data_IF_352490566411
#
_entry.id   IF_352490566411
#
_cell.length_a   1.000
_cell.length_b   1.000
_cell.length_c   1.000
_cell.angle_alpha   90.00
_cell.angle_beta   90.00
_cell.angle_gamma   90.00
#
_symmetry.space_group_name_H-M   'P 1'
#
loop_
_entity.id
_entity.type
_entity.pdbx_description
1 polymer ?
#
# COMPACT_ATOMS: atom_id res chain seq x y z
N UNK A 1 -21.59 -14.93 -5.89
CA UNK A 1 -21.09 -14.04 -6.12
C UNK A 1 -20.10 -14.25 -6.75
N UNK A 2 -19.68 -13.77 -8.17
CA UNK A 2 -18.44 -13.49 -8.55
C UNK A 2 -17.11 -12.49 -8.25
N UNK A 3 -16.04 -12.91 -8.00
CA UNK A 3 -15.71 -11.80 -7.42
C UNK A 3 -15.36 -10.65 -8.55
N UNK A 4 -15.30 -9.51 -7.79
CA UNK A 4 -15.18 -7.84 -8.40
C UNK A 4 -13.88 -8.49 -9.40
N UNK A 5 -13.50 -8.00 -10.83
CA UNK A 5 -12.54 -7.55 -11.02
C UNK A 5 -11.41 -6.37 -10.24
N UNK A 6 -10.22 -6.73 -10.67
CA UNK A 6 -8.97 -5.57 -10.01
C UNK A 6 -9.41 -4.15 -10.89
N UNK A 7 -9.41 -4.71 -12.07
CA UNK A 7 -10.16 -3.42 -12.84
C UNK A 7 -11.53 -2.43 -12.44
N UNK A 8 -12.22 -3.02 -11.92
CA UNK A 8 -13.68 -2.76 -11.29
C UNK A 8 -13.54 -1.98 -10.00
N UNK A 9 -12.83 -3.07 -9.13
CA UNK A 9 -12.33 -2.17 -7.86
C UNK A 9 -11.27 -0.88 -8.05
N UNK A 10 -10.55 -0.68 -9.05
CA UNK A 10 -9.82 0.31 -9.32
C UNK A 10 -10.46 1.51 -9.84
N UNK A 11 -11.31 1.45 -10.81
CA UNK A 11 -11.90 2.20 -11.32
C UNK A 11 -13.62 2.96 -9.99
N UNK A 12 -14.06 1.81 -9.37
CA UNK A 12 -14.66 2.07 -8.07
C UNK A 12 -14.14 2.77 -6.97
N UNK A 13 -13.08 2.76 -6.67
CA UNK A 13 -12.45 3.50 -5.81
C UNK A 13 -11.57 4.40 -5.99
N UNK A 14 -11.55 4.63 -7.21
CA UNK A 14 -10.80 6.02 -7.90
C UNK A 14 -9.30 5.90 -7.70
N UNK A 15 -8.35 4.48 -7.95
CA UNK A 15 -7.45 4.19 -7.56
C UNK A 15 -6.37 4.97 -9.12
N UNK A 16 -5.31 5.58 -8.19
CA UNK A 16 -4.14 6.13 -9.92
C UNK A 16 -2.78 5.10 -9.20
N UNK A 17 -1.90 5.08 -9.94
CA UNK A 17 -0.93 4.28 -10.27
C UNK A 17 -0.10 4.45 -8.73
N UNK A 18 0.77 4.15 -8.34
CA UNK A 18 1.79 4.10 -6.95
C UNK A 18 3.09 3.91 -7.84
N UNK A 19 3.86 5.09 -7.55
CA UNK A 19 5.45 4.95 -7.97
C UNK A 19 5.84 3.66 -7.93
N UNK A 20 5.69 2.96 -6.40
CA UNK A 20 6.55 1.80 -6.17
C UNK A 20 5.73 0.48 -6.66
N UNK A 21 4.78 0.57 -7.77
CA UNK A 21 4.31 -0.49 -8.59
C UNK A 21 2.81 -0.34 -7.90
N UNK A 22 2.05 -0.96 -8.70
CA UNK A 22 0.47 -1.20 -7.61
C UNK A 22 -0.45 0.34 -8.16
N UNK A 23 -1.62 0.08 -7.26
CA UNK A 23 -2.84 1.20 -7.19
C UNK A 23 -3.15 1.64 -5.84
N UNK A 24 -3.01 2.80 -5.84
CA UNK A 24 -3.43 4.22 -4.61
C UNK A 24 -4.47 5.13 -4.65
N UNK A 25 -4.85 5.04 -3.33
CA UNK A 25 -5.62 6.57 -2.85
C UNK A 25 -5.40 6.74 -1.67
N UNK A 26 -5.01 8.16 -1.58
CA UNK A 26 -4.92 8.53 0.21
C UNK A 26 -7.06 8.93 0.46
N UNK A 27 -6.68 8.20 1.75
CA UNK A 27 -8.33 8.20 2.38
C UNK A 27 -8.33 9.29 3.32
N UNK A 28 -7.07 8.94 3.81
CA UNK A 28 -7.31 10.63 5.04
C UNK A 28 -5.54 10.29 5.46
N UNK A 29 -5.93 11.73 6.20
CA UNK A 29 -4.59 12.47 7.15
C UNK A 29 -5.20 13.50 7.90
N UNK A 30 -4.26 12.82 8.87
CA UNK A 30 -4.33 14.03 9.97
C UNK A 30 -3.93 15.34 10.31
N UNK A 31 -4.69 15.89 10.33
CA UNK A 31 -4.48 17.49 10.55
C UNK A 31 -2.93 17.81 11.37
N UNK A 32 -2.36 18.76 10.57
CA UNK A 32 -0.86 19.27 10.97
C UNK A 32 -0.63 20.76 10.74
N UNK A 33 0.53 21.17 11.67
CA UNK A 33 0.64 22.58 11.03
C UNK A 33 1.28 22.68 10.08
N UNK A 34 1.40 23.74 9.25
CA UNK A 34 1.94 24.27 7.95
C UNK A 34 3.46 23.63 8.16
N UNK A 35 4.02 22.99 7.40
CA UNK A 35 5.53 22.82 7.36
C UNK A 35 6.00 21.71 8.03
N UNK A 36 4.74 21.05 9.18
CA UNK A 36 5.11 19.54 9.67
C UNK A 36 4.80 18.54 9.23
N UNK A 37 5.07 17.76 9.21
CA UNK A 37 4.75 16.04 8.80
C UNK A 37 3.06 16.00 9.49
N UNK A 38 2.16 15.37 8.94
CA UNK A 38 1.57 14.90 9.53
C UNK A 38 1.65 13.65 10.52
N UNK A 39 1.26 13.39 11.51
CA UNK A 39 1.22 11.90 12.54
C UNK A 39 0.66 11.19 12.04
N UNK A 40 0.03 10.88 11.09
CA UNK A 40 -0.72 10.09 10.21
C UNK A 40 -1.23 10.39 9.21
N UNK A 41 -1.51 9.16 7.97
CA UNK A 41 -1.79 9.05 7.15
C UNK A 41 -2.48 8.02 6.71
N UNK A 42 -3.71 7.48 6.10
CA UNK A 42 -3.84 6.34 5.70
C UNK A 42 -4.29 6.65 4.10
N UNK A 43 -4.22 5.31 3.45
CA UNK A 43 -3.94 4.72 1.82
C UNK A 43 -4.93 3.68 1.69
N UNK A 44 -5.83 3.58 0.33
CA UNK A 44 -6.09 2.09 0.25
C UNK A 44 -4.96 1.67 -0.85
N UNK A 45 -4.21 0.37 -0.92
CA UNK A 45 -3.64 0.01 -2.12
C UNK A 45 -3.72 -1.12 -2.32
N UNK A 46 -4.11 -1.35 -3.84
CA UNK A 46 -3.91 -2.46 -4.56
C UNK A 46 -2.55 -3.23 -5.49
N UNK A 47 -2.70 -4.76 -5.58
CA UNK A 47 -1.78 -5.46 -6.78
C UNK A 47 -2.90 -6.15 -7.67
N UNK A 48 -2.72 -5.95 -9.02
CA UNK A 48 -2.94 -6.62 -9.74
C UNK A 48 -2.45 -7.95 -9.65
N UNK A 49 -2.55 -9.32 -10.26
CA UNK A 49 -1.82 -10.68 -10.58
C UNK A 49 -0.53 -9.90 -11.48
N UNK A 50 0.31 -10.58 -10.79
CA UNK A 50 1.68 -10.44 -11.34
C UNK A 50 2.67 -9.03 -11.09
N UNK A 51 1.37 -8.23 -10.58
CA UNK A 51 2.64 -6.69 -10.14
C UNK A 51 2.82 -7.32 -8.24
N UNK A 52 4.02 -6.23 -8.34
CA UNK A 52 4.82 -6.18 -6.86
C UNK A 52 5.03 -4.66 -6.18
N UNK A 53 4.72 -4.37 -5.34
CA UNK A 53 5.50 -3.19 -4.83
C UNK A 53 6.89 -3.04 -4.78
N UNK A 54 7.21 -2.14 -5.23
CA UNK A 54 9.50 -2.51 -4.97
C UNK A 54 9.56 -2.25 -3.80
N UNK A 55 10.82 -2.63 -3.78
CA UNK A 55 12.02 -2.16 -2.05
C UNK A 55 11.66 -0.92 -2.07
N UNK A 56 11.13 -0.44 -0.87
CA UNK A 56 11.31 0.70 -0.19
C UNK A 56 11.38 1.04 0.96
N UNK A 57 11.87 2.47 1.84
CA UNK A 57 11.99 2.65 3.07
C UNK A 57 11.70 3.52 3.57
N UNK A 58 10.63 3.27 4.67
CA UNK A 58 9.80 4.73 5.37
C UNK A 58 10.75 4.78 6.30
N UNK A 59 10.46 5.96 7.25
CA UNK A 59 10.77 6.42 8.58
C UNK A 59 10.04 6.47 9.63
N UNK A 60 8.69 5.33 9.51
CA UNK A 60 7.07 5.63 10.28
C UNK A 60 7.32 4.47 10.43
N UNK A 61 6.58 4.35 11.58
CA UNK A 61 5.44 2.62 11.39
C UNK A 61 4.75 2.55 10.03
N UNK A 62 4.25 1.24 9.45
CA UNK A 62 3.17 1.07 8.49
C UNK A 62 2.21 0.06 8.57
N UNK A 63 0.97 0.33 9.01
CA UNK A 63 0.37 -0.29 8.66
C UNK A 63 -0.58 -1.19 8.05
N UNK A 64 -0.29 -2.67 8.02
CA UNK A 64 -1.18 -3.65 6.99
C UNK A 64 -2.72 -4.11 7.06
N UNK A 65 -3.86 -3.30 6.58
CA UNK A 65 -4.98 -3.77 7.07
C UNK A 65 -5.74 -4.53 5.55
N UNK A 66 -5.40 -5.88 5.66
CA UNK A 66 -6.30 -6.58 4.69
C UNK A 66 -7.55 -6.53 4.58
N UNK A 67 -8.36 -6.24 3.53
CA UNK A 67 -9.68 -5.66 2.87
C UNK A 67 -9.89 -6.70 2.36
N UNK A 68 -9.44 -7.44 1.07
CA UNK A 68 -10.46 -8.22 0.30
C UNK A 68 -8.81 -8.52 -0.55
N UNK A 69 -9.40 -9.55 -1.22
CA UNK A 69 -8.64 -10.65 -2.17
C UNK A 69 -7.57 -11.76 -2.10
N UNK A 70 -6.73 -11.55 -2.72
CA UNK A 70 -5.62 -13.02 -2.16
C UNK A 70 -5.00 -12.19 -1.08
N UNK A 71 -4.63 -13.36 -0.30
CA UNK A 71 -3.55 -13.07 0.51
C UNK A 71 -2.76 -12.34 0.08
N UNK A 72 -1.26 -11.16 0.64
CA UNK A 72 -0.59 -10.73 0.59
C UNK A 72 0.45 -11.05 1.09
N UNK A 73 2.15 -11.02 0.51
CA UNK A 73 2.99 -11.66 1.01
C UNK A 73 4.11 -10.60 1.47
N UNK A 74 4.47 -10.44 2.72
CA UNK A 74 4.74 -9.29 3.21
C UNK A 74 6.18 -9.62 3.06
N UNK A 75 7.28 -8.72 2.50
CA UNK A 75 9.01 -9.10 2.69
C UNK A 75 9.55 -7.90 3.28
N UNK A 76 10.36 -8.26 4.35
CA UNK A 76 10.50 -7.05 5.48
C UNK A 76 12.02 -7.33 5.60
N UNK A 77 12.96 -6.15 5.32
CA UNK A 77 14.38 -6.36 5.35
C UNK A 77 15.10 -5.22 6.71
N UNK A 78 15.60 -5.28 7.63
CA UNK A 78 16.26 -4.14 8.10
C UNK A 78 17.28 -3.10 7.73
N UNK A 79 17.64 -3.91 6.46
CA UNK A 79 18.77 -3.13 6.56
C UNK A 79 19.11 -3.79 4.78
N UNK A 80 19.47 -2.46 3.84
CA UNK A 80 19.75 -3.31 2.24
C UNK A 80 20.01 -4.78 1.81
N UNK A 81 20.91 -5.21 2.72
CA UNK A 81 21.43 -6.54 2.73
C UNK A 81 20.95 -7.45 3.26
N UNK A 82 19.64 -7.18 3.78
CA UNK A 82 18.69 -8.50 4.23
C UNK A 82 19.31 -8.26 5.71
N UNK A 83 18.50 -9.67 6.65
CA UNK A 83 18.48 -10.55 5.99
C UNK A 83 16.68 -10.11 5.54
N UNK A 84 15.87 -11.04 4.76
CA UNK A 84 14.10 -11.07 4.03
C UNK A 84 13.48 -11.63 5.22
N UNK A 85 12.62 -11.20 5.65
CA UNK A 85 11.60 -12.16 6.09
C UNK A 85 10.06 -11.82 5.36
N UNK A 86 9.46 -13.02 5.35
CA UNK A 86 8.63 -12.95 4.60
C UNK A 86 7.22 -13.50 5.84
N UNK A 87 6.04 -12.79 6.02
CA UNK A 87 4.70 -13.06 6.62
C UNK A 87 3.57 -12.81 5.62
#
# INVERSE_FOLDING_TARGET
MTAESAAAVIARLDLAPHPEGGWYRETWRAPSESGVRSPGTAILFLLEAGQSSHWHRIDAAELWLFQAGTALTLKTAAHDTGPILET
#
